data_IF_932870172170
#
_entry.id   IF_932870172170
#
_cell.length_a   1.000
_cell.length_b   1.000
_cell.length_c   1.000
_cell.angle_alpha   90.00
_cell.angle_beta   90.00
_cell.angle_gamma   90.00
#
_symmetry.space_group_name_H-M   'P 1'
#
loop_
_entity.id
_entity.type
_entity.pdbx_description
1 polymer ?
#
# COMPACT_ATOMS: atom_id res chain seq x y z
N UNK A 1 39.24 12.69 -0.39
CA UNK A 1 39.14 14.14 -1.01
C UNK A 1 38.19 14.89 0.24
N UNK A 2 37.59 14.47 0.95
CA UNK A 2 36.77 15.49 1.86
C UNK A 2 37.23 15.66 3.17
N UNK A 3 38.29 14.88 3.59
CA UNK A 3 38.87 14.36 4.92
C UNK A 3 38.15 13.67 6.00
N UNK A 4 37.70 13.17 5.77
CA UNK A 4 36.49 12.30 6.48
C UNK A 4 37.37 10.59 7.01
N UNK A 5 37.34 11.51 8.49
CA UNK A 5 37.99 10.44 9.48
C UNK A 5 37.03 9.02 9.34
N UNK A 6 36.80 8.45 9.21
CA UNK A 6 36.37 7.66 9.34
C UNK A 6 36.72 6.25 9.30
N UNK A 7 36.07 5.08 9.88
CA UNK A 7 36.73 3.78 10.04
C UNK A 7 36.61 3.01 8.78
N UNK A 8 37.42 3.15 7.65
CA UNK A 8 37.32 2.60 6.41
C UNK A 8 37.96 0.46 6.69
N UNK A 9 38.30 0.34 8.05
CA UNK A 9 38.48 -0.92 7.67
C UNK A 9 37.19 -1.50 7.96
N UNK A 10 35.79 -1.18 8.72
CA UNK A 10 34.94 -1.10 9.11
C UNK A 10 33.73 -1.19 7.64
N UNK A 11 33.90 -0.53 6.69
CA UNK A 11 33.34 -0.27 5.57
C UNK A 11 32.47 -1.83 5.35
N UNK A 12 30.71 -1.44 5.27
CA UNK A 12 29.95 -2.28 5.09
C UNK A 12 29.40 -1.88 3.47
N UNK A 13 28.62 -2.86 2.75
CA UNK A 13 27.82 -2.72 1.96
C UNK A 13 26.38 -3.65 2.29
N UNK A 14 25.68 -3.01 2.11
CA UNK A 14 23.62 -3.65 2.64
C UNK A 14 23.86 -5.30 2.36
N UNK A 15 24.21 -5.53 1.15
CA UNK A 15 24.01 -6.47 0.67
C UNK A 15 25.54 -7.53 0.86
N UNK A 16 26.51 -7.03 1.52
CA UNK A 16 27.35 -7.99 2.46
C UNK A 16 27.20 -9.33 2.35
N UNK A 17 27.60 -10.33 2.83
CA UNK A 17 27.11 -11.44 3.12
C UNK A 17 26.89 -11.43 4.86
N UNK A 18 27.80 -10.41 5.26
CA UNK A 18 27.26 -10.46 6.84
C UNK A 18 26.21 -9.37 7.72
N UNK A 19 25.97 -8.19 6.34
CA UNK A 19 24.84 -7.32 6.45
C UNK A 19 23.25 -8.70 6.25
N UNK A 20 23.73 -9.15 5.11
CA UNK A 20 22.51 -10.09 4.51
C UNK A 20 21.62 -11.35 5.58
N UNK A 21 22.69 -11.71 6.57
CA UNK A 21 22.90 -12.77 7.60
C UNK A 21 21.64 -11.88 8.32
N UNK A 22 22.00 -10.77 8.93
CA UNK A 22 20.83 -9.99 9.40
C UNK A 22 19.78 -9.67 8.91
N UNK A 23 19.29 -9.19 7.93
CA UNK A 23 17.92 -9.00 6.73
C UNK A 23 17.01 -10.49 7.04
N UNK A 24 17.89 -11.30 6.72
CA UNK A 24 17.23 -12.78 7.28
C UNK A 24 16.71 -13.12 8.16
N UNK A 25 17.30 -12.85 9.35
CA UNK A 25 17.34 -12.87 10.57
C UNK A 25 15.90 -12.17 11.42
N UNK A 26 15.89 -10.94 10.71
CA UNK A 26 15.02 -10.30 11.42
C UNK A 26 13.72 -10.71 10.58
N UNK A 27 13.44 -10.78 8.96
CA UNK A 27 12.64 -11.26 8.67
C UNK A 27 11.99 -12.57 9.60
N UNK A 28 12.80 -13.56 9.48
CA UNK A 28 12.39 -15.01 9.91
C UNK A 28 11.40 -14.71 11.46
N UNK A 29 12.74 -13.71 11.95
CA UNK A 29 11.97 -13.71 13.62
C UNK A 29 10.82 -13.04 13.56
N UNK A 30 10.54 -11.54 13.12
CA UNK A 30 9.48 -10.96 12.95
C UNK A 30 8.20 -11.67 12.79
N UNK A 31 8.47 -12.67 11.64
CA UNK A 31 7.54 -13.62 10.83
C UNK A 31 7.20 -14.68 11.88
N UNK A 32 7.84 -15.12 12.57
CA UNK A 32 7.81 -15.73 14.08
C UNK A 32 7.14 -15.02 15.09
N UNK A 33 7.36 -14.71 14.92
CA UNK A 33 6.12 -13.19 16.03
C UNK A 33 4.77 -12.83 15.49
N UNK A 34 4.65 -12.91 14.41
CA UNK A 34 3.48 -12.78 13.47
C UNK A 34 3.34 -11.59 13.32
N UNK A 35 4.49 -10.30 13.52
CA UNK A 35 4.80 -8.96 12.92
C UNK A 35 5.35 -9.13 11.23
N UNK A 36 5.45 -10.03 10.83
CA UNK A 36 5.75 -10.21 9.32
C UNK A 36 4.33 -10.80 8.61
N UNK A 37 3.48 -10.54 7.88
CA UNK A 37 2.52 -11.53 7.20
C UNK A 37 2.60 -10.97 5.58
N UNK A 38 1.74 -12.33 4.86
CA UNK A 38 1.59 -11.71 3.43
C UNK A 38 -0.12 -11.92 3.49
N UNK A 39 -0.33 -10.64 2.43
CA UNK A 39 -1.73 -10.25 2.32
C UNK A 39 -1.69 -10.06 1.22
N UNK A 40 -3.34 -9.45 0.55
CA UNK A 40 -3.42 -9.57 -0.75
C UNK A 40 -4.41 -8.02 -0.31
N UNK A 41 -3.34 -6.46 0.18
CA UNK A 41 -4.33 -5.47 0.22
C UNK A 41 -3.91 -4.32 -1.50
N UNK A 42 -4.53 -3.18 -1.21
CA UNK A 42 -4.09 -2.14 -1.72
C UNK A 42 -2.65 -1.65 -1.82
N UNK A 43 -1.99 -1.46 -2.97
CA UNK A 43 -0.85 -0.71 -2.25
C UNK A 43 -0.14 0.01 -3.44
N UNK A 44 0.12 1.24 -3.52
CA UNK A 44 0.83 2.49 -4.29
C UNK A 44 1.67 1.29 -5.35
N UNK A 45 1.58 1.35 -6.72
CA UNK A 45 1.98 0.42 -7.43
C UNK A 45 2.81 1.63 -8.82
N UNK A 46 3.66 1.72 -9.20
CA UNK A 46 4.51 2.00 -10.31
C UNK A 46 4.42 1.35 -11.57
N UNK A 47 3.37 1.46 -12.56
CA UNK A 47 3.24 0.40 -14.06
C UNK A 47 4.54 0.78 -14.80
N UNK A 48 5.22 1.03 -14.39
CA UNK A 48 6.87 1.20 -15.81
C UNK A 48 7.55 0.44 -14.61
N UNK A 49 8.08 0.51 -13.47
CA UNK A 49 8.56 -0.47 -12.56
C UNK A 49 7.90 -1.46 -12.76
N UNK A 50 6.91 -1.78 -12.35
CA UNK A 50 6.40 -2.70 -12.23
C UNK A 50 6.44 -3.51 -10.34
N UNK A 51 6.46 -2.55 -9.90
CA UNK A 51 6.60 -2.81 -8.55
C UNK A 51 5.57 -2.26 -7.25
N UNK A 52 5.49 -3.00 -6.12
CA UNK A 52 4.86 -2.19 -5.59
C UNK A 52 6.03 -0.85 -4.50
N UNK A 53 5.57 0.30 -4.20
CA UNK A 53 6.41 1.42 -3.77
C UNK A 53 6.10 1.81 -2.73
N UNK A 54 6.74 2.45 -1.30
CA UNK A 54 6.12 2.50 -0.27
C UNK A 54 5.08 4.15 -0.39
N UNK A 55 4.42 4.41 1.07
CA UNK A 55 3.86 5.56 0.99
C UNK A 55 4.80 7.02 0.95
N UNK A 56 6.09 6.72 1.27
CA UNK A 56 7.23 7.61 1.45
C UNK A 56 7.85 7.79 0.34
N UNK A 57 7.59 6.74 -0.87
CA UNK A 57 8.12 7.01 -2.18
C UNK A 57 7.10 7.72 -3.39
N UNK A 58 6.07 7.86 -2.70
CA UNK A 58 4.85 8.71 -3.26
C UNK A 58 5.06 10.34 -3.03
N UNK A 59 5.05 11.23 -4.06
CA UNK A 59 4.88 12.37 -4.27
C UNK A 59 3.73 13.11 -4.49
N UNK A 60 3.02 13.43 -3.77
CA UNK A 60 2.15 14.14 -4.25
C UNK A 60 2.39 15.78 -5.29
N UNK A 61 1.50 15.91 -6.21
CA UNK A 61 1.98 16.64 -7.26
C UNK A 61 0.61 17.41 -7.64
N UNK A 62 0.67 18.86 -7.93
CA UNK A 62 -0.56 19.55 -8.01
C UNK A 62 -1.38 19.61 -9.74
N UNK A 63 -2.01 19.41 -10.01
CA UNK A 63 -1.83 19.25 -11.50
C UNK A 63 -3.58 19.50 -11.96
N UNK A 64 -3.78 20.54 -13.12
CA UNK A 64 -4.83 20.76 -13.49
C UNK A 64 -5.26 19.79 -14.39
N UNK A 65 -6.45 19.13 -13.80
CA UNK A 65 -7.46 18.44 -14.30
C UNK A 65 -8.73 18.38 -14.43
N UNK A 66 -9.81 17.69 -14.28
CA UNK A 66 -11.20 17.49 -14.28
C UNK A 66 -12.20 16.94 -13.49
N UNK A 67 -13.32 17.19 -13.05
CA UNK A 67 -14.32 16.64 -12.46
C UNK A 67 -15.34 16.49 -13.16
N UNK A 68 -15.57 15.10 -13.60
CA UNK A 68 -16.26 14.61 -14.41
C UNK A 68 -17.81 14.11 -13.70
N UNK A 69 -19.21 15.06 -13.95
CA UNK A 69 -20.41 14.60 -13.70
C UNK A 69 -21.15 13.33 -14.10
N UNK A 70 -21.38 12.44 -13.67
CA UNK A 70 -21.70 11.55 -14.36
C UNK A 70 -23.10 10.66 -13.68
N UNK A 71 -24.12 10.34 -14.60
CA UNK A 71 -25.50 9.92 -14.22
C UNK A 71 -25.15 8.52 -14.45
N UNK A 72 -26.01 7.76 -13.19
CA UNK A 72 -25.72 6.39 -12.42
C UNK A 72 -27.75 6.14 -12.52
N UNK A 73 -27.69 5.77 -13.40
CA UNK A 73 -29.56 5.55 -13.48
C UNK A 73 -30.03 4.72 -12.40
N UNK A 74 -31.42 5.05 -11.87
CA UNK A 74 -31.71 4.39 -10.95
C UNK A 74 -32.45 2.63 -11.66
N UNK A 75 -32.27 1.64 -11.09
CA UNK A 75 -32.65 0.47 -11.42
C UNK A 75 -34.22 0.07 -11.95
N UNK A 76 -34.69 1.25 -10.97
CA UNK A 76 -36.48 0.77 -10.88
C UNK A 76 -36.40 1.80 -12.21
N UNK A 77 -35.90 2.45 -12.66
CA UNK A 77 -36.31 3.61 -14.00
C UNK A 77 -36.74 5.04 -13.37
N UNK A 78 -36.85 5.22 -12.24
CA UNK A 78 -37.78 6.25 -11.68
C UNK A 78 -36.71 7.52 -11.61
N UNK A 79 -35.27 7.83 -12.25
CA UNK A 79 -34.44 8.42 -11.94
C UNK A 79 -33.14 8.42 -12.20
N UNK A 80 -31.99 9.17 -11.68
CA UNK A 80 -30.47 8.60 -11.66
C UNK A 80 -30.06 9.42 -10.39
N UNK A 81 -28.60 8.92 -10.29
CA UNK A 81 -27.92 9.82 -9.12
C UNK A 81 -26.79 10.37 -10.01
N UNK A 82 -26.31 11.28 -9.57
CA UNK A 82 -24.93 12.11 -10.38
C UNK A 82 -24.02 12.09 -9.36
N UNK A 83 -22.75 11.07 -9.77
CA UNK A 83 -21.71 10.75 -9.28
C UNK A 83 -20.36 12.46 -9.90
N UNK A 84 -19.81 12.38 -8.99
CA UNK A 84 -18.78 13.35 -9.48
C UNK A 84 -17.14 12.66 -8.78
N UNK A 85 -16.30 12.30 -9.86
CA UNK A 85 -15.37 12.07 -10.10
C UNK A 85 -14.05 12.56 -10.87
N UNK A 86 -12.92 12.02 -10.40
CA UNK A 86 -12.08 12.74 -10.97
C UNK A 86 -10.86 11.39 -11.60
N UNK A 87 -11.50 10.35 -11.94
CA UNK A 87 -11.19 8.73 -12.22
C UNK A 87 -12.46 8.00 -13.35
N UNK A 88 -12.41 8.71 -14.25
CA UNK A 88 -14.14 8.12 -15.33
C UNK A 88 -13.74 6.48 -15.32
N UNK A 89 -12.12 6.34 -15.82
CA UNK A 89 -11.75 4.95 -15.79
C UNK A 89 -12.07 3.79 -14.70
N UNK A 90 -12.11 4.55 -13.38
CA UNK A 90 -12.31 3.32 -12.05
C UNK A 90 -13.60 3.13 -12.60
N UNK A 91 -14.68 3.98 -12.65
CA UNK A 91 -15.89 3.43 -12.80
C UNK A 91 -16.06 2.17 -13.20
N UNK A 92 -15.85 1.83 -14.17
CA UNK A 92 -15.30 0.11 -14.28
C UNK A 92 -15.76 -0.89 -13.34
N UNK A 93 -14.60 -0.47 -12.50
CA UNK A 93 -14.97 -1.75 -10.94
C UNK A 93 -15.73 -1.08 -9.99
N UNK A 94 -16.56 0.12 -10.75
CA UNK A 94 -17.56 0.13 -9.09
C UNK A 94 -18.39 -1.08 -8.09
N UNK A 95 -18.68 -1.12 -7.39
CA UNK A 95 -18.94 -2.17 -6.64
C UNK A 95 -20.48 -1.40 -5.67
N UNK A 96 -20.49 -0.25 -5.26
CA UNK A 96 -21.77 0.45 -4.85
C UNK A 96 -21.73 2.08 -5.49
N UNK A 97 -22.59 2.88 -4.97
CA UNK A 97 -22.97 4.35 -4.62
C UNK A 97 -23.11 4.49 -3.32
N UNK A 98 -22.13 5.49 -2.84
CA UNK A 98 -22.56 5.96 -1.59
C UNK A 98 -23.23 7.15 -1.25
N UNK A 99 -23.77 7.71 -0.24
CA UNK A 99 -24.45 8.80 0.21
C UNK A 99 -24.45 9.23 1.71
N UNK A 100 -24.12 10.15 2.29
CA UNK A 100 -24.15 10.56 3.82
C UNK A 100 -25.93 9.97 3.94
N UNK A 101 -25.65 9.24 5.52
CA UNK A 101 -26.99 9.17 6.04
C UNK A 101 -27.98 9.95 6.11
N UNK A 102 -27.56 11.32 6.33
CA UNK A 102 -27.90 12.31 6.46
C UNK A 102 -28.28 13.24 5.78
N UNK A 103 -28.21 12.69 4.77
CA UNK A 103 -28.48 13.58 3.41
C UNK A 103 -29.69 14.15 2.93
N UNK A 104 -30.82 14.45 3.23
CA UNK A 104 -31.99 14.72 3.29
C UNK A 104 -32.29 14.36 1.32
N UNK A 105 -31.00 14.64 0.65
CA UNK A 105 -31.47 14.68 -1.17
C UNK A 105 -31.36 13.22 -1.25
N UNK A 106 -31.12 12.51 -0.91
CA UNK A 106 -30.28 11.15 -1.30
C UNK A 106 -30.86 9.80 -0.69
N UNK A 107 -31.65 10.38 1.44
CA UNK A 107 -31.62 9.06 2.15
C UNK A 107 -32.81 8.19 1.72
N UNK A 108 -33.63 8.51 0.66
CA UNK A 108 -34.35 7.73 0.54
C UNK A 108 -34.43 6.91 -0.44
N UNK A 109 -32.63 6.73 -1.26
CA UNK A 109 -32.71 5.86 -1.70
C UNK A 109 -31.28 4.42 -1.34
N UNK A 110 -30.98 4.88 -0.53
CA UNK A 110 -30.14 3.69 0.38
C UNK A 110 -31.02 2.52 0.45
N UNK A 111 -30.36 1.64 0.06
CA UNK A 111 -30.50 0.59 -0.39
C UNK A 111 -31.11 -0.04 -1.64
N UNK A 112 -31.58 1.03 -2.31
CA UNK A 112 -32.32 1.06 -3.72
C UNK A 112 -30.51 0.51 -4.71
N UNK A 113 -30.80 0.01 -5.86
CA UNK A 113 -29.45 0.28 -6.45
C UNK A 113 -29.47 0.78 -7.82
N UNK A 114 -28.79 1.03 -8.46
CA UNK A 114 -28.43 2.00 -10.53
C UNK A 114 -28.12 0.83 -11.10
N UNK A 115 -27.75 1.44 -12.27
CA UNK A 115 -27.22 0.83 -13.44
C UNK A 115 -25.67 1.49 -13.47
N UNK A 116 -25.34 0.73 -13.48
CA UNK A 116 -23.32 1.46 -13.51
C UNK A 116 -22.82 1.16 -14.86
N UNK A 117 -22.59 2.80 -15.09
CA UNK A 117 -22.80 2.74 -16.48
C UNK A 117 -21.99 2.30 -17.65
N UNK A 118 -21.85 1.94 -19.06
CA UNK A 118 -21.57 1.20 -19.64
C UNK A 118 -21.08 -0.38 -19.01
N UNK A 119 -22.12 -1.04 -17.97
CA UNK A 119 -20.72 -1.70 -17.52
C UNK A 119 -22.12 -2.99 -17.15
N UNK A 120 -23.48 -3.01 -17.07
CA UNK A 120 -24.16 -3.93 -17.53
C UNK A 120 -24.47 -5.10 -16.09
N UNK A 121 -24.04 -3.75 -15.28
CA UNK A 121 -24.57 -4.53 -13.68
C UNK A 121 -24.92 -3.38 -12.81
N UNK A 122 -25.66 -3.96 -12.15
CA UNK A 122 -26.60 -3.45 -11.01
C UNK A 122 -25.34 -3.41 -9.75
N UNK A 123 -25.63 -2.10 -9.07
CA UNK A 123 -24.53 -2.18 -7.76
C UNK A 123 -25.19 -1.18 -6.59
N UNK A 124 -25.29 -1.45 -5.25
CA UNK A 124 -25.81 -0.66 -4.32
C UNK A 124 -25.85 0.94 -4.24
N UNK A 125 -26.87 1.49 -3.57
CA UNK A 125 -26.65 2.51 -3.19
C UNK A 125 -26.41 2.45 -1.51
N UNK A 126 -25.18 2.59 -1.03
CA UNK A 126 -25.11 2.55 0.79
C UNK A 126 -24.95 3.96 1.21
N UNK A 127 -24.80 3.96 2.57
CA UNK A 127 -24.52 4.97 3.87
C UNK A 127 -23.43 5.15 4.48
N UNK A 128 -22.81 6.03 4.07
CA UNK A 128 -21.33 6.12 4.93
C UNK A 128 -20.97 7.62 5.08
N UNK A 129 -20.71 7.79 6.48
CA UNK A 129 -20.54 9.13 7.03
C UNK A 129 -19.12 9.78 6.52
N UNK A 130 -18.31 8.86 5.36
CA UNK A 130 -16.94 9.31 4.73
C UNK A 130 -17.64 10.49 3.90
N UNK A 131 -18.64 10.28 3.11
CA UNK A 131 -18.98 11.54 2.11
C UNK A 131 -18.90 12.75 2.70
N UNK A 132 -18.79 13.38 2.26
CA UNK A 132 -18.64 15.03 2.37
C UNK A 132 -19.42 15.72 1.66
N UNK A 133 -21.14 16.04 2.23
CA UNK A 133 -22.20 16.41 1.43
C UNK A 133 -22.07 17.55 0.45
N UNK A 134 -20.92 18.65 0.93
CA UNK A 134 -21.15 19.69 0.03
C UNK A 134 -19.79 19.06 -0.92
N UNK A 135 -19.26 18.45 -1.08
CA UNK A 135 -18.03 18.24 -2.27
C UNK A 135 -18.65 17.63 -3.46
N UNK A 136 -18.65 18.24 -4.44
CA UNK A 136 -19.32 17.74 -5.94
C UNK A 136 -20.94 17.58 -5.63
N UNK A 137 -21.23 16.64 -5.45
CA UNK A 137 -22.85 16.22 -5.35
C UNK A 137 -23.35 15.73 -4.66
N UNK A 138 -21.92 15.95 -3.49
CA UNK A 138 -22.84 14.49 -2.00
C UNK A 138 -22.93 13.28 -2.11
N UNK A 139 -22.43 12.72 -3.76
CA UNK A 139 -22.76 11.23 -4.26
C UNK A 139 -21.36 11.02 -4.86
N UNK A 140 -20.62 9.57 -4.01
CA UNK A 140 -19.21 9.20 -4.45
C UNK A 140 -19.60 7.76 -4.86
N UNK A 141 -18.98 7.44 -5.85
CA UNK A 141 -18.56 6.04 -6.58
C UNK A 141 -17.84 5.43 -5.75
N UNK A 142 -17.72 3.73 -5.37
CA UNK A 142 -16.86 3.33 -4.93
C UNK A 142 -16.30 2.46 -5.32
N UNK A 143 -14.77 2.54 -5.32
CA UNK A 143 -14.13 1.26 -6.71
C UNK A 143 -12.99 1.10 -5.69
N UNK A 144 -13.20 -0.17 -4.45
CA UNK A 144 -12.36 -0.36 -3.29
C UNK A 144 -10.77 -1.26 -3.98
N UNK A 145 -10.87 -1.61 -5.48
CA UNK A 145 -9.69 -2.57 -5.40
C UNK A 145 -9.04 -0.95 -6.57
N UNK A 146 -9.06 0.03 -6.51
CA UNK A 146 -8.65 1.71 -6.90
C UNK A 146 -8.10 3.03 -6.66
N UNK A 147 -8.86 3.03 -4.97
CA UNK A 147 -8.87 3.73 -4.17
C UNK A 147 -8.66 3.66 -2.88
N UNK A 148 -7.76 3.79 -2.17
CA UNK A 148 -7.36 3.68 -0.45
C UNK A 148 -8.96 4.04 0.42
N UNK A 149 -9.27 4.98 0.25
CA UNK A 149 -10.67 5.52 0.80
C UNK A 149 -11.66 4.45 0.72
N UNK A 150 -11.94 4.32 -0.50
CA UNK A 150 -12.64 3.40 -1.34
C UNK A 150 -12.41 2.18 -0.78
N UNK A 151 -11.52 1.63 -0.51
CA UNK A 151 -10.68 0.57 0.01
C UNK A 151 -11.32 0.24 1.40
N UNK A 152 -11.14 1.44 2.52
CA UNK A 152 -11.71 1.06 3.56
C UNK A 152 -13.26 1.26 3.92
N UNK A 153 -13.99 1.69 2.87
CA UNK A 153 -15.44 2.01 3.03
C UNK A 153 -15.34 0.36 2.64
N UNK A 154 -14.78 -0.27 1.50
CA UNK A 154 -15.10 -1.69 1.10
C UNK A 154 -15.02 -2.66 2.16
N UNK A 155 -13.81 -2.50 2.91
CA UNK A 155 -13.92 -3.32 4.40
C UNK A 155 -15.22 -3.19 5.42
N UNK A 156 -15.73 -1.68 5.17
CA UNK A 156 -16.51 -1.57 6.61
C UNK A 156 -17.82 -2.15 6.26
N UNK A 157 -18.27 -2.29 4.41
CA UNK A 157 -19.14 -2.41 3.92
C UNK A 157 -19.12 -4.03 3.44
N UNK A 158 -17.90 -4.17 3.58
CA UNK A 158 -17.45 -6.06 3.39
C UNK A 158 -18.38 -5.80 1.55
N UNK A 159 -18.03 -5.11 0.75
CA UNK A 159 -17.96 -4.72 -0.89
C UNK A 159 -16.92 -5.78 -1.28
N UNK A 160 -17.38 -6.45 -2.43
CA UNK A 160 -16.61 -7.24 -3.50
C UNK A 160 -15.09 -5.98 -4.19
N UNK A 161 -14.24 -6.89 -4.38
CA UNK A 161 -12.99 -5.91 -4.45
C UNK A 161 -13.12 -6.31 -6.08
N UNK A 162 -13.13 -5.42 -7.13
CA UNK A 162 -13.12 -5.99 -8.92
C UNK A 162 -11.69 -4.85 -8.94
N UNK A 163 -10.73 -5.33 -9.34
CA UNK A 163 -9.36 -5.10 -9.79
C UNK A 163 -10.18 -5.49 -11.46
N UNK A 164 -9.92 -3.65 -12.21
CA UNK A 164 -9.97 -3.76 -13.75
C UNK A 164 -8.63 -3.48 -14.26
N UNK A 165 -7.28 -3.09 -13.76
CA UNK A 165 -6.18 -3.10 -14.35
C UNK A 165 -5.48 -3.99 -14.33
N UNK A 166 -4.78 -3.98 -15.10
CA UNK A 166 -3.23 -5.01 -15.42
C UNK A 166 -2.28 -4.34 -15.08
N UNK A 167 -1.35 -5.23 -14.15
CA UNK A 167 0.01 -3.91 -13.89
C UNK A 167 0.63 -3.74 -14.54
N UNK A 168 0.58 -2.97 -15.52
CA UNK A 168 1.09 -2.55 -16.39
C UNK A 168 0.21 -1.42 -16.74
N UNK A 169 -1.51 -1.17 -16.44
CA UNK A 169 -2.02 -0.25 -15.73
C UNK A 169 -3.07 -0.22 -17.13
N UNK A 170 -3.28 -1.49 -17.83
CA UNK A 170 -4.38 -1.40 -19.00
C UNK A 170 -5.50 -1.90 -18.36
N UNK A 171 -6.86 -1.56 -18.95
CA UNK A 171 -7.82 -2.46 -18.81
C UNK A 171 -7.92 -4.06 -19.09
N UNK A 172 -8.53 -4.53 -17.98
CA UNK A 172 -8.10 -6.31 -18.23
C UNK A 172 -9.91 -6.44 -18.35
N UNK A 173 -9.95 -8.07 -18.28
CA UNK A 173 -11.20 -8.57 -18.33
C UNK A 173 -12.24 -8.33 -17.70
N UNK A 174 -11.92 -8.00 -16.48
CA UNK A 174 -12.98 -7.75 -15.60
C UNK A 174 -14.26 -6.68 -16.00
N UNK A 175 -13.51 -5.64 -16.97
CA UNK A 175 -14.02 -4.50 -17.82
C UNK A 175 -15.17 -5.11 -19.14
N UNK A 176 -15.80 -4.11 -19.86
CA UNK A 176 -16.47 -4.54 -21.08
C UNK A 176 -15.40 -4.51 -21.91
N UNK A 177 -15.39 -5.25 -22.72
CA UNK A 177 -14.58 -5.78 -23.95
C UNK A 177 -13.96 -4.59 -24.88
N UNK A 178 -14.83 -3.67 -25.11
CA UNK A 178 -14.68 -2.50 -25.59
C UNK A 178 -13.19 -1.70 -25.10
N UNK A 179 -13.26 -1.91 -23.75
CA UNK A 179 -11.96 -0.87 -22.99
C UNK A 179 -10.81 -2.00 -22.69
N UNK A 180 -11.00 -3.29 -23.07
CA UNK A 180 -9.69 -3.75 -22.53
C UNK A 180 -8.87 -3.96 -23.56
N UNK A 181 -7.26 -4.04 -22.72
CA UNK A 181 -5.97 -3.53 -23.55
C UNK A 181 -5.54 -2.11 -23.89
N UNK A 182 -6.19 -1.15 -23.47
CA UNK A 182 -6.51 -0.31 -23.61
C UNK A 182 -5.86 0.71 -21.98
N UNK A 183 -4.62 1.31 -22.59
CA UNK A 183 -3.91 2.14 -21.41
C UNK A 183 -4.90 2.93 -20.29
N UNK A 184 -5.29 3.31 -19.35
CA UNK A 184 -6.15 3.60 -18.52
C UNK A 184 -6.59 5.16 -18.53
N UNK A 185 -5.16 5.72 -19.36
CA UNK A 185 -5.94 7.35 -20.40
C UNK A 185 -6.18 7.22 -21.49
N UNK A 186 -5.93 6.49 -21.95
CA UNK A 186 -6.78 6.09 -23.40
C UNK A 186 -8.27 5.66 -22.95
N UNK A 187 -8.36 4.71 -22.07
CA UNK A 187 -8.82 4.33 -21.80
C UNK A 187 -10.39 5.22 -21.20
N UNK A 188 -9.91 6.37 -20.53
CA UNK A 188 -10.26 7.54 -19.82
C UNK A 188 -10.84 8.34 -21.08
N UNK A 189 -10.59 8.83 -21.80
CA UNK A 189 -10.95 9.18 -23.01
C UNK A 189 -11.98 8.77 -23.74
N UNK A 190 -11.97 7.54 -24.29
CA UNK A 190 -12.98 6.60 -24.65
C UNK A 190 -14.52 6.41 -23.65
N UNK A 191 -14.01 6.61 -22.51
CA UNK A 191 -15.36 6.23 -21.77
C UNK A 191 -16.05 7.64 -21.42
N UNK A 192 -15.06 8.63 -21.35
CA UNK A 192 -15.96 10.30 -21.18
C UNK A 192 -16.53 10.44 -22.62
N UNK A 193 -16.18 9.87 -23.54
CA UNK A 193 -16.99 10.21 -25.28
C UNK A 193 -18.12 9.00 -25.19
N UNK A 194 -18.25 7.69 -25.06
CA UNK A 194 -18.78 6.97 -24.28
C UNK A 194 -20.45 7.28 -23.79
N UNK A 195 -19.76 7.98 -22.28
CA UNK A 195 -20.98 8.63 -21.61
C UNK A 195 -21.33 9.74 -22.06
N UNK A 196 -20.95 10.11 -23.14
CA UNK A 196 -21.67 11.60 -23.43
C UNK A 196 -22.33 10.92 -25.00
N UNK A 197 -22.35 9.94 -25.67
CA UNK A 197 -22.76 9.78 -26.67
C UNK A 197 -24.12 8.95 -25.94
N UNK A 198 -23.78 8.35 -24.48
CA UNK A 198 -25.18 7.85 -23.85
C UNK A 198 -25.89 8.51 -23.30
N UNK A 199 -25.58 10.15 -23.24
CA UNK A 199 -26.35 11.07 -22.56
C UNK A 199 -26.04 10.92 -21.34
N UNK A 200 -25.19 10.19 -20.76
CA UNK A 200 -25.16 9.87 -19.21
C UNK A 200 -23.70 10.87 -18.80
N UNK A 201 -23.02 11.48 -19.35
CA UNK A 201 -22.20 12.74 -18.85
C UNK A 201 -23.04 13.91 -18.72
N UNK A 202 -22.92 14.33 -17.51
CA UNK A 202 -23.93 15.78 -17.05
C UNK A 202 -22.83 17.08 -17.39
N UNK A 203 -21.95 17.19 -16.47
CA UNK A 203 -21.14 18.20 -16.95
C UNK A 203 -19.60 17.43 -16.53
N UNK A 204 -18.98 18.50 -17.06
CA UNK A 204 -17.28 18.54 -16.63
C UNK A 204 -16.48 19.68 -16.01
N UNK A 205 -16.40 20.08 -15.05
CA UNK A 205 -15.88 21.20 -14.31
C UNK A 205 -14.42 20.97 -14.10
N UNK A 206 -13.05 21.96 -14.51
CA UNK A 206 -11.62 21.99 -14.14
C UNK A 206 -11.70 22.13 -12.97
N UNK A 207 -10.71 21.26 -12.41
CA UNK A 207 -10.56 20.53 -10.68
C UNK A 207 -9.16 20.47 -10.66
N UNK A 208 -8.39 21.70 -9.66
CA UNK A 208 -6.89 20.81 -9.55
C UNK A 208 -6.89 19.58 -8.80
N UNK A 209 -6.24 19.01 -8.89
CA UNK A 209 -5.74 17.46 -8.09
C UNK A 209 -4.53 17.77 -7.72
N UNK A 210 -4.62 16.45 -6.73
CA UNK A 210 -3.17 16.07 -5.79
C UNK A 210 -3.04 14.57 -6.81
N UNK A 211 -2.04 14.75 -7.49
CA UNK A 211 -1.68 13.41 -8.20
C UNK A 211 -0.57 12.47 -7.81
N UNK A 212 -1.39 11.58 -7.03
CA UNK A 212 0.31 10.86 -6.30
C UNK A 212 1.32 10.39 -7.56
N UNK A 213 2.74 10.49 -7.86
CA UNK A 213 3.63 10.17 -8.33
C UNK A 213 5.00 9.19 -7.74
N UNK A 214 5.37 8.81 -8.69
CA UNK A 214 6.74 7.75 -8.31
C UNK A 214 7.89 9.16 -8.16
N UNK A 215 8.36 8.83 -6.94
CA UNK A 215 9.74 9.78 -6.87
C UNK A 215 10.92 9.48 -8.14
N UNK A 216 10.78 8.14 -8.61
CA UNK A 216 12.22 8.04 -9.47
C UNK A 216 11.38 8.12 -10.80
N UNK A 217 10.57 7.26 -11.19
CA UNK A 217 9.60 7.28 -12.63
C UNK A 217 8.99 9.02 -13.04
N UNK A 218 8.94 9.41 -12.13
CA UNK A 218 7.49 10.47 -12.19
C UNK A 218 6.24 10.33 -12.52
N UNK A 219 6.24 8.66 -12.73
CA UNK A 219 4.97 8.18 -13.20
C UNK A 219 3.66 8.41 -12.72
N UNK A 220 2.46 8.70 -12.99
CA UNK A 220 0.98 7.99 -11.87
C UNK A 220 1.24 6.86 -11.22
N UNK A 221 1.17 7.26 -10.01
CA UNK A 221 1.29 5.55 -9.06
C UNK A 221 -0.53 5.29 -9.09
N UNK A 222 -0.38 4.13 -9.79
CA UNK A 222 -1.54 3.01 -9.09
C UNK A 222 -2.20 2.43 -8.09
N UNK A 223 -3.21 3.10 -7.34
CA UNK A 223 -3.44 1.84 -6.19
C UNK A 223 -3.78 0.67 -6.59
N UNK A 224 -3.25 -0.51 -6.01
CA UNK A 224 -3.46 -2.13 -6.82
C UNK A 224 -3.80 -3.06 -5.93
N UNK A 225 -4.38 -3.92 -6.02
CA UNK A 225 -4.58 -5.03 -5.35
C UNK A 225 -3.59 -6.12 -5.85
N UNK A 226 -2.50 -6.51 -4.96
CA UNK A 226 -1.24 -7.66 -4.90
C UNK A 226 -1.56 -8.37 -3.57
N UNK A 227 -0.50 -9.41 -3.76
CA UNK A 227 -0.18 -10.39 -2.33
C UNK A 227 1.59 -9.42 -2.63
N UNK A 228 1.48 -9.09 -1.60
CA UNK A 228 2.78 -8.53 -0.53
C UNK A 228 3.06 -8.71 0.71
N UNK A 229 4.44 -8.88 1.05
CA UNK A 229 4.93 -9.15 2.19
C UNK A 229 5.05 -7.74 3.43
N UNK A 230 3.92 -7.52 4.60
CA UNK A 230 4.08 -6.44 5.49
C UNK A 230 4.74 -6.87 6.86
N UNK A 231 4.94 -5.76 7.35
CA UNK A 231 5.64 -5.16 8.94
C UNK A 231 3.94 -4.44 9.42
N UNK A 232 3.59 -4.99 10.33
CA UNK A 232 2.29 -4.93 11.05
C UNK A 232 3.16 -3.91 12.36
N UNK A 233 3.19 -1.85 12.06
CA UNK A 233 3.46 -1.36 12.74
C UNK A 233 2.64 -0.99 13.95
N UNK A 234 1.58 -1.14 13.89
CA UNK A 234 0.58 -0.93 15.09
C UNK A 234 0.25 -2.10 15.60
N UNK A 235 0.30 -3.60 15.70
CA UNK A 235 -0.22 -4.57 16.11
C UNK A 235 1.21 -5.01 17.62
N UNK A 236 0.44 -4.80 18.49
CA UNK A 236 0.92 -5.21 19.84
C UNK A 236 1.71 -6.44 19.88
N UNK A 237 3.22 -6.42 20.53
CA UNK A 237 3.93 -7.97 20.30
C UNK A 237 4.06 -8.03 21.84
N UNK A 238 4.12 -9.08 22.19
CA UNK A 238 4.91 -9.07 23.63
C UNK A 238 6.50 -9.80 23.59
N UNK A 239 7.25 -9.65 22.47
CA UNK A 239 8.64 -9.90 22.05
C UNK A 239 9.17 -8.54 21.99
N UNK A 240 8.30 -7.38 21.95
CA UNK A 240 9.31 -6.17 22.00
C UNK A 240 9.87 -5.88 23.14
N UNK A 241 11.34 -6.06 22.88
CA UNK A 241 12.07 -6.15 23.86
C UNK A 241 12.60 -5.02 24.84
N UNK A 242 12.13 -3.52 24.26
CA UNK A 242 12.49 -2.41 24.38
C UNK A 242 11.19 -1.74 25.71
N UNK A 243 10.15 -2.19 25.15
CA UNK A 243 8.52 -2.17 25.43
C UNK A 243 7.66 -3.01 25.19
N UNK A 244 7.73 -4.36 26.52
CA UNK A 244 7.28 -5.43 26.07
C UNK A 244 5.33 -4.97 25.88
N UNK A 245 4.50 -6.23 24.92
CA UNK A 245 3.65 -5.48 24.83
C UNK A 245 3.14 -3.81 24.14
N UNK A 246 4.13 -3.16 23.81
CA UNK A 246 3.61 -2.16 22.38
C UNK A 246 4.40 -2.83 21.45
N UNK A 247 3.48 -1.98 20.21
CA UNK A 247 3.66 -2.00 18.98
C UNK A 247 4.81 -1.63 18.63
N UNK A 248 5.97 -1.75 17.18
CA UNK A 248 6.78 -1.12 16.63
C UNK A 248 6.53 0.75 16.55
N UNK A 249 5.63 0.55 16.01
CA UNK A 249 5.27 2.11 16.34
C UNK A 249 5.47 3.00 17.73
N UNK A 250 4.40 2.10 18.32
CA UNK A 250 4.01 2.46 19.75
C UNK A 250 5.72 2.80 20.35
N UNK A 251 5.92 1.76 20.49
CA UNK A 251 7.59 1.96 21.14
C UNK A 251 8.15 3.13 20.58
N UNK A 252 8.57 2.97 19.43
CA UNK A 252 9.71 3.84 19.03
C UNK A 252 8.91 5.54 19.23
N UNK A 253 7.63 5.23 18.97
CA UNK A 253 7.24 7.12 19.88
C UNK A 253 7.25 6.93 21.00
N UNK A 254 6.85 6.29 22.17
CA UNK A 254 7.75 6.41 22.75
C UNK A 254 9.14 6.53 23.45
N UNK A 255 9.73 6.43 22.68
CA UNK A 255 11.15 6.62 22.86
C UNK A 255 11.51 7.87 22.58
N UNK A 256 10.88 8.92 21.67
CA UNK A 256 10.81 9.80 21.37
C UNK A 256 10.14 10.91 22.56
N UNK A 257 8.67 10.74 22.72
CA UNK A 257 7.93 11.02 23.75
C UNK A 257 8.66 11.24 25.27
N UNK A 258 9.25 10.00 26.12
CA UNK A 258 9.62 9.60 27.08
C UNK A 258 11.22 10.36 27.18
N UNK A 259 11.84 11.06 26.22
CA UNK A 259 12.95 11.55 26.15
C UNK A 259 14.39 10.86 25.70
N UNK A 260 13.93 9.49 25.90
CA UNK A 260 15.04 8.74 25.60
C UNK A 260 15.95 8.49 23.85
N UNK A 261 15.55 9.20 22.76
CA UNK A 261 15.41 10.00 22.19
C UNK A 261 15.25 11.36 21.80
N UNK A 262 16.59 11.82 21.37
CA UNK A 262 16.01 13.26 21.41
C UNK A 262 16.48 13.62 19.81
N UNK A 263 15.00 14.63 19.14
CA UNK A 263 15.21 14.99 18.08
C UNK A 263 15.80 16.40 17.62
N UNK A 264 16.87 16.78 17.14
CA UNK A 264 17.22 18.07 16.54
C UNK A 264 17.02 18.36 15.14
N UNK A 265 16.35 19.53 14.86
CA UNK A 265 15.78 20.63 15.98
C UNK A 265 14.36 19.88 16.51
N UNK A 266 14.23 20.31 17.58
CA UNK A 266 12.77 19.68 18.75
C UNK A 266 11.93 19.60 17.79
N UNK A 267 11.68 20.89 17.12
CA UNK A 267 10.25 20.59 16.19
C UNK A 267 9.86 19.67 15.62
N UNK A 268 10.70 18.81 15.39
CA UNK A 268 10.42 17.89 14.28
C UNK A 268 9.75 16.44 15.11
N UNK A 269 9.84 16.71 16.70
CA UNK A 269 8.70 15.33 17.32
C UNK A 269 6.96 15.74 17.16
N UNK A 270 6.62 16.68 16.50
CA UNK A 270 5.67 16.74 16.41
C UNK A 270 4.82 16.22 14.89
N UNK A 271 6.34 16.62 14.19
CA UNK A 271 6.21 15.55 12.51
C UNK A 271 6.38 14.24 12.47
N UNK A 272 7.32 13.90 13.53
CA UNK A 272 7.31 12.31 14.08
C UNK A 272 6.03 11.49 14.91
N UNK A 273 5.50 12.04 15.81
CA UNK A 273 4.21 11.66 16.15
C UNK A 273 3.36 11.47 15.47
N UNK A 274 2.60 12.79 14.52
CA UNK A 274 1.91 12.57 13.69
C UNK A 274 2.17 11.67 12.81
N UNK A 275 3.51 10.94 11.76
CA UNK A 275 3.74 10.19 11.23
C UNK A 275 3.27 8.87 11.84
N UNK A 276 3.78 8.40 13.18
CA UNK A 276 3.85 7.35 13.71
C UNK A 276 2.28 6.83 14.42
N UNK A 277 1.50 8.02 14.64
CA UNK A 277 0.10 7.93 14.85
C UNK A 277 -0.53 7.36 14.01
N UNK A 278 -0.29 7.58 12.36
CA UNK A 278 -1.08 7.59 11.24
C UNK A 278 -0.49 6.48 10.55
N UNK A 279 0.38 5.77 10.89
CA UNK A 279 1.54 4.96 10.26
C UNK A 279 0.33 3.55 9.77
N UNK A 280 0.68 3.49 8.30
CA UNK A 280 0.26 1.75 8.10
C UNK A 280 1.01 0.54 7.93
N UNK A 281 0.50 -0.24 7.94
CA UNK A 281 1.60 -1.55 8.03
C UNK A 281 2.66 -1.13 6.56
N UNK A 282 4.12 -1.33 6.53
CA UNK A 282 4.56 -1.34 5.70
C UNK A 282 4.73 -2.27 5.08
N UNK A 283 3.90 -2.09 3.45
CA UNK A 283 4.63 -2.86 2.14
C UNK A 283 6.05 -3.02 2.59
N UNK A 284 7.05 -4.46 2.44
CA UNK A 284 8.08 -4.65 2.31
C UNK A 284 8.87 -5.34 1.15
N UNK A 285 7.86 -6.18 0.12
CA UNK A 285 8.23 -6.77 -0.86
C UNK A 285 8.31 -5.57 -1.55
N UNK A 286 9.10 -6.42 -2.75
CA UNK A 286 9.30 -5.49 -4.29
C UNK A 286 9.75 -6.16 -5.49
N UNK A 287 8.97 -5.81 -6.61
CA UNK A 287 9.10 -7.28 -7.38
C UNK A 287 10.73 -6.64 -8.41
N UNK A 288 11.68 -6.23 -7.97
CA UNK A 288 12.38 -6.09 -8.44
C UNK A 288 13.47 -7.08 -8.46
N UNK A 289 14.89 -6.34 -9.33
CA UNK A 289 16.03 -7.50 -9.62
C UNK A 289 16.76 -7.49 -8.76
N UNK A 290 17.38 -6.43 -8.11
CA UNK A 290 17.71 -5.82 -6.74
C UNK A 290 17.52 -5.40 -5.51
N UNK A 291 18.39 -6.23 -4.58
CA UNK A 291 17.38 -6.14 -3.62
C UNK A 291 17.44 -7.90 -2.65
N UNK A 292 17.85 -7.97 -1.41
CA UNK A 292 17.26 -8.89 -0.44
C UNK A 292 16.64 -9.65 -0.73
N UNK A 293 16.74 -10.95 -1.88
CA UNK A 293 15.33 -11.72 -1.78
C UNK A 293 14.79 -12.33 -0.54
N UNK A 294 13.49 -12.23 -0.51
CA UNK A 294 12.54 -12.78 0.40
C UNK A 294 12.48 -14.20 1.09
N UNK A 295 13.23 -14.58 2.52
CA UNK A 295 13.79 -16.10 2.95
C UNK A 295 12.04 -16.76 2.85
N UNK A 296 11.50 -16.78 2.39
CA UNK A 296 9.79 -17.47 2.20
C UNK A 296 9.73 -18.49 1.03
N UNK A 297 9.81 -19.59 1.19
CA UNK A 297 9.30 -20.69 0.20
C UNK A 297 7.68 -21.22 -0.16
N UNK A 298 7.60 -21.16 -1.20
CA UNK A 298 6.00 -21.74 -1.48
C UNK A 298 6.00 -23.37 -1.99
N UNK A 299 4.87 -23.74 -1.20
CA UNK A 299 4.38 -24.99 -1.69
C UNK A 299 3.44 -24.75 -3.16
N UNK A 300 3.21 -26.34 -3.71
CA UNK A 300 2.28 -25.93 -5.23
C UNK A 300 0.76 -25.51 -5.06
N UNK A 301 0.64 -25.43 -3.51
CA UNK A 301 -1.06 -25.48 -3.23
C UNK A 301 -0.58 -23.85 -1.97
N UNK A 302 0.33 -23.18 -2.28
CA UNK A 302 0.20 -21.90 -2.01
C UNK A 302 0.76 -22.05 -0.63
N UNK A 303 0.86 -22.86 0.05
CA UNK A 303 1.65 -22.98 1.61
C UNK A 303 2.84 -22.04 1.63
N UNK A 304 3.21 -21.13 2.56
CA UNK A 304 4.18 -20.52 3.02
C UNK A 304 5.26 -21.10 3.93
N UNK A 305 6.38 -21.34 3.87
CA UNK A 305 8.06 -21.70 4.61
C UNK A 305 8.64 -20.40 4.43
N UNK A 306 8.57 -20.22 5.77
CA UNK A 306 9.64 -18.93 6.02
C UNK A 306 10.48 -19.52 6.93
N UNK A 307 12.13 -19.33 6.40
CA UNK A 307 13.31 -19.79 7.02
C UNK A 307 14.24 -19.00 6.79
N UNK A 308 15.73 -19.19 6.93
CA UNK A 308 16.81 -18.98 6.85
C UNK A 308 17.18 -19.26 5.59
N UNK A 309 17.66 -19.94 5.03
CA UNK A 309 17.72 -21.60 4.02
C UNK A 309 17.00 -22.16 3.71
N UNK A 310 16.88 -22.83 2.65
CA UNK A 310 16.64 -23.86 1.36
C UNK A 310 16.40 -25.14 2.37
N UNK A 311 16.99 -25.67 3.31
CA UNK A 311 17.40 -26.57 4.09
C UNK A 311 16.45 -27.18 5.12
N UNK A 312 16.17 -25.52 5.90
CA UNK A 312 15.77 -24.98 6.93
C UNK A 312 14.19 -25.25 6.38
N UNK A 313 13.96 -24.36 4.99
CA UNK A 313 12.85 -24.24 4.72
C UNK A 313 12.37 -25.88 4.39
N UNK A 314 12.76 -26.87 3.80
CA UNK A 314 12.53 -27.99 3.79
C UNK A 314 12.02 -28.94 4.98
N UNK A 315 12.61 -28.59 5.91
CA UNK A 315 13.13 -29.35 7.65
C UNK A 315 11.38 -28.76 7.88
N UNK A 316 10.63 -27.11 7.75
CA UNK A 316 9.56 -27.04 7.82
C UNK A 316 9.16 -27.72 7.52
N UNK A 317 8.80 -27.65 6.17
CA UNK A 317 7.68 -28.29 5.25
C UNK A 317 7.18 -29.61 5.28
N UNK A 318 8.62 -30.34 5.89
CA UNK A 318 8.17 -31.89 6.01
C UNK A 318 7.62 -32.07 7.36
N UNK A 319 8.01 -31.26 8.59
CA UNK A 319 7.46 -31.09 9.71
C UNK A 319 5.46 -30.67 9.61
N UNK A 320 5.45 -29.91 8.19
CA UNK A 320 4.12 -29.67 8.25
C UNK A 320 2.96 -30.90 7.15
N UNK A 321 3.87 -32.00 7.10
CA UNK A 321 3.39 -33.01 5.97
C UNK A 321 3.36 -32.44 4.56
N UNK A 322 4.35 -31.68 4.28
CA UNK A 322 4.16 -31.57 2.78
C UNK A 322 5.69 -32.06 2.04
N UNK A 323 5.46 -32.37 0.82
CA UNK A 323 6.51 -33.43 0.21
C UNK A 323 6.56 -32.75 -1.33
N UNK A 324 5.74 -31.61 -1.51
CA UNK A 324 6.43 -31.40 -3.02
C UNK A 324 7.46 -30.14 -3.00
N UNK A 325 7.30 -29.85 -4.61
CA UNK A 325 8.73 -28.61 -4.43
C UNK A 325 8.43 -27.64 -3.79
N UNK A 326 9.60 -26.80 -3.39
CA UNK A 326 9.45 -25.54 -2.61
C UNK A 326 10.34 -24.58 -3.75
N UNK A 327 9.80 -23.71 -4.20
CA UNK A 327 9.65 -22.31 -4.96
C UNK A 327 10.27 -21.37 -3.99
N UNK A 328 11.15 -20.59 -3.93
CA UNK A 328 11.67 -19.40 -3.11
C UNK A 328 10.81 -18.22 -3.70
N UNK A 329 10.36 -17.24 -3.25
CA UNK A 329 9.91 -16.29 -3.19
C UNK A 329 10.68 -15.82 -4.55
N UNK A 330 10.05 -14.89 -5.63
CA UNK A 330 10.98 -14.04 -6.54
C UNK A 330 10.95 -12.61 -5.44
N UNK A 331 10.59 -12.32 -5.71
CA UNK A 331 10.63 -10.79 -4.77
C UNK A 331 11.70 -10.51 -4.12
N UNK A 332 11.81 -9.29 -3.99
CA UNK A 332 12.96 -8.92 -3.20
C UNK A 332 12.45 -7.82 -1.61
N UNK A 333 13.22 -7.79 -0.64
CA UNK A 333 13.04 -6.66 0.45
C UNK A 333 12.88 -5.73 0.00
N UNK A 334 12.59 -4.24 0.61
CA UNK A 334 12.56 -3.07 0.01
C UNK A 334 14.28 -2.57 0.69
N UNK A 335 14.49 -1.48 0.07
CA UNK A 335 16.15 -1.53 0.38
C UNK A 335 15.93 -0.37 1.67
N UNK A 336 14.72 0.26 2.40
CA UNK A 336 14.87 0.91 3.54
C UNK A 336 14.54 -0.31 4.79
N UNK A 337 13.95 -1.67 4.32
CA UNK A 337 14.09 -3.07 5.26
C UNK A 337 15.43 -2.92 5.50
N UNK A 338 16.49 -3.14 4.74
CA UNK A 338 17.53 -3.75 5.07
C UNK A 338 18.42 -1.76 5.68
N UNK A 339 18.83 -0.86 5.37
CA UNK A 339 18.66 0.23 6.04
C UNK A 339 18.51 1.04 7.16
N UNK A 340 16.79 -0.06 7.54
CA UNK A 340 16.89 0.44 9.11
C UNK A 340 17.18 -1.05 9.93
N UNK A 341 18.02 -1.66 9.64
CA UNK A 341 18.94 -2.77 10.47
C UNK A 341 20.59 -2.15 10.70
N UNK A 342 21.00 -1.11 9.82
CA UNK A 342 22.43 -0.93 10.12
C UNK A 342 22.93 -0.63 11.01
N UNK A 343 22.14 0.05 12.39
CA UNK A 343 22.81 0.52 13.75
C UNK A 343 23.65 -0.89 14.20
N UNK A 344 22.83 -2.26 13.70
CA UNK A 344 23.08 -3.32 14.74
C UNK A 344 23.63 -4.03 13.90
N UNK A 345 23.40 -3.93 12.66
CA UNK A 345 24.32 -5.31 11.23
C UNK A 345 25.20 -4.94 10.88
N UNK A 346 25.90 -3.54 10.61
CA UNK A 346 27.33 -2.95 10.83
C UNK A 346 27.91 -3.16 11.71
N UNK A 347 27.59 -4.02 13.06
CA UNK A 347 28.13 -4.43 14.28
C UNK A 347 28.43 -5.77 14.33
N UNK A 348 27.85 -6.21 13.35
CA UNK A 348 28.42 -7.70 12.94
C UNK A 348 26.99 -8.66 13.68
N UNK A 349 25.81 -8.02 14.37
CA UNK A 349 24.57 -8.87 14.76
C UNK A 349 24.01 -9.27 13.24
N UNK A 350 23.29 -11.03 13.37
CA UNK A 350 22.78 -11.34 14.79
C UNK A 350 24.09 -11.61 15.23
N UNK A 351 24.78 -12.09 15.22
CA UNK A 351 26.61 -12.88 16.05
C UNK A 351 26.36 -11.64 17.63
N UNK A 352 26.42 -11.87 18.22
CA UNK A 352 27.16 -11.14 19.47
C UNK A 352 28.91 -11.40 19.51
N UNK A 353 28.86 -9.95 19.38
CA UNK A 353 30.31 -9.00 18.98
C UNK A 353 30.37 -8.06 20.30
N UNK A 354 31.70 -7.69 20.55
CA UNK A 354 32.38 -6.64 21.33
C UNK A 354 31.87 -5.56 21.15
N UNK A 355 31.94 -4.82 20.15
CA UNK A 355 31.06 -3.77 19.40
C UNK A 355 29.93 -3.81 19.34
N UNK A 356 28.65 -4.65 19.09
CA UNK A 356 27.86 -4.48 19.96
C UNK A 356 27.41 -4.42 21.12
N UNK A 357 27.98 -4.68 21.90
CA UNK A 357 28.07 -4.42 23.63
C UNK A 357 28.97 -2.99 23.82
N UNK A 358 29.71 -2.64 23.50
CA UNK A 358 30.24 -1.41 23.22
C UNK A 358 29.92 -0.20 22.85
N UNK A 359 28.82 -0.15 21.98
CA UNK A 359 28.29 0.64 20.70
C UNK A 359 26.86 1.10 20.66
N UNK A 360 26.09 0.06 21.37
CA UNK A 360 24.61 0.46 21.52
C UNK A 360 24.34 0.62 22.85
N UNK A 361 23.34 1.70 23.24
CA UNK A 361 23.10 2.47 22.22
C UNK A 361 23.86 3.58 21.96
N UNK A 362 23.99 4.11 21.06
CA UNK A 362 24.66 4.79 19.80
C UNK A 362 24.04 6.29 20.33
N UNK A 363 25.32 6.94 19.97
CA UNK A 363 25.31 8.52 20.70
C UNK A 363 24.42 9.87 19.55
N UNK A 364 24.72 9.94 18.58
CA UNK A 364 23.87 10.40 17.61
C UNK A 364 23.78 9.82 16.35
N UNK A 365 22.64 10.19 15.48
CA UNK A 365 22.66 10.12 14.01
C UNK A 365 22.17 10.70 13.15
N UNK A 366 23.40 11.24 12.42
CA UNK A 366 23.10 12.71 11.69
C UNK A 366 22.69 12.12 10.43
N UNK A 367 21.22 12.85 9.63
CA UNK A 367 20.90 12.81 7.91
C UNK A 367 20.22 13.86 8.18
N UNK A 368 19.94 14.26 6.72
CA UNK A 368 19.30 15.55 6.62
C UNK A 368 16.97 15.00 6.27
N UNK A 369 16.61 16.18 6.04
CA UNK A 369 15.36 15.84 6.38
C UNK A 369 14.28 16.58 5.07
#
# INVERSE_FOLDING_TARGET
RLGASIDWSREYFTMDPKMSEAVVEVFVTLFEQGLIYRGKRLVNWDPVLGTAVSDLEVVSTEEQGSLWHIRYPLSDGSGHLVVATTRPETLLGDVAVMVHPEDERYRHLIGKTVELPLCQRSIPIIADTYVDMGFGTGVVKVTPAHDFNDYAVGQRHQLPLINVLTLDAKINEHAPKVYQGLDRFAARKQIVADLEAANLLEKVNPHTLMVPRGDRTQTVIEPMLTDQWFVAMSKASPDNRYQPGQSIAGAALQAVTSGDIQLVPENWISTYTQWLQNIQDWCISRQLWWGHQIPAWYGDSGQIFVARNADEAKAKAKAAEYSGELKRDEDVLDTWFSSALVPFSSLGWPKETKELDHFLPSSVLVTGF
#
